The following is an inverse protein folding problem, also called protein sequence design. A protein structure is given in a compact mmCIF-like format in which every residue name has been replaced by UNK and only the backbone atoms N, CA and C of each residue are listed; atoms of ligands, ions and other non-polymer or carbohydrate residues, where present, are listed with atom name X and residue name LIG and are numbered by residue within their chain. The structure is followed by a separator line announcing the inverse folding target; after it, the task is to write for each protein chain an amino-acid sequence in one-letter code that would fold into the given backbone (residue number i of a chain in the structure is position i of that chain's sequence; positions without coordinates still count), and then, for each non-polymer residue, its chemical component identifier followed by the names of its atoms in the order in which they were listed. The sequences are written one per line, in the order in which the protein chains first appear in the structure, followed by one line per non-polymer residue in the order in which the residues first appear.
data_IF_865373590975
#
_entry.id   IF_865373590975
#
_cell.length_a   1.000
_cell.length_b   1.000
_cell.length_c   1.000
_cell.angle_alpha   90.00
_cell.angle_beta   90.00
_cell.angle_gamma   90.00
#
_symmetry.space_group_name_H-M   'P 1'
#
loop_
_entity.id
_entity.type
_entity.pdbx_description
1 polymer ?
#
# COMPACT_ATOMS: atom_id res chain seq x y z
N UNK A 1 1.20 5.04 25.48
CA UNK A 1 0.97 3.58 26.19
C UNK A 1 0.16 2.59 25.27
N UNK A 2 1.53 1.25 25.41
CA UNK A 2 1.14 0.22 24.27
C UNK A 2 0.04 -0.54 25.52
N UNK A 3 -1.21 -0.85 25.06
CA UNK A 3 -1.91 -1.55 26.19
C UNK A 3 -1.35 -3.19 25.86
N UNK A 4 -1.61 -3.62 27.40
CA UNK A 4 -1.65 -5.61 27.43
C UNK A 4 -1.90 -5.78 26.41
N UNK A 5 -1.54 -7.48 26.81
CA UNK A 5 -2.49 -8.02 26.01
C UNK A 5 -4.03 -8.47 26.56
N UNK A 6 -4.27 -8.31 27.76
CA UNK A 6 -5.73 -8.54 28.03
C UNK A 6 -6.55 -7.04 27.83
N UNK A 7 -5.87 -5.93 28.34
CA UNK A 7 -6.09 -4.78 28.16
C UNK A 7 -7.24 -4.89 26.16
N UNK A 8 -6.15 -5.64 25.17
CA UNK A 8 -6.50 -5.29 23.72
C UNK A 8 -7.77 -6.66 23.31
N UNK A 9 -7.34 -7.71 24.62
CA UNK A 9 -8.58 -8.54 23.74
C UNK A 9 -9.75 -7.84 24.65
N UNK A 10 -10.00 -7.01 25.68
CA UNK A 10 -10.66 -6.93 26.20
C UNK A 10 -11.38 -6.01 25.26
N UNK A 11 -10.95 -4.64 24.78
CA UNK A 11 -11.23 -3.71 23.34
C UNK A 11 -11.69 -4.67 22.59
N UNK A 12 -11.47 -5.81 21.93
CA UNK A 12 -11.98 -6.22 20.92
C UNK A 12 -12.87 -6.87 20.99
N UNK A 13 -13.18 -7.59 22.52
CA UNK A 13 -14.49 -8.26 22.84
C UNK A 13 -15.69 -7.10 22.88
N UNK A 14 -15.72 -6.22 23.46
CA UNK A 14 -16.38 -4.67 23.74
C UNK A 14 -16.83 -4.55 22.05
N UNK A 15 -15.12 -4.09 21.32
CA UNK A 15 -15.70 -3.94 19.85
C UNK A 15 -16.98 -4.94 18.62
N UNK A 16 -16.69 -5.99 19.39
CA UNK A 16 -17.31 -7.39 18.77
C UNK A 16 -18.76 -7.32 18.49
N UNK A 17 -19.15 -6.87 20.51
CA UNK A 17 -20.21 -6.26 20.74
C UNK A 17 -21.30 -5.58 20.15
N UNK A 18 -20.45 -4.32 20.24
CA UNK A 18 -20.99 -2.89 19.55
C UNK A 18 -21.23 -3.13 18.26
N UNK A 19 -20.75 -4.19 17.19
CA UNK A 19 -20.74 -4.68 16.14
C UNK A 19 -22.53 -5.67 15.63
N UNK A 20 -22.23 -6.00 16.93
CA UNK A 20 -23.80 -6.97 17.19
C UNK A 20 -24.68 -5.96 17.53
N UNK A 21 -24.75 -4.76 18.35
CA UNK A 21 -25.62 -3.85 18.83
C UNK A 21 -25.84 -4.57 20.19
N UNK A 22 -25.25 -4.93 20.90
CA UNK A 22 -25.20 -6.22 22.15
C UNK A 22 -24.72 -5.06 22.91
N UNK A 23 -25.85 -5.00 23.87
CA UNK A 23 -25.74 -4.02 25.39
C UNK A 23 -24.35 -4.06 25.84
N UNK A 24 -23.66 -2.89 26.47
CA UNK A 24 -21.93 -3.40 27.00
C UNK A 24 -21.12 -2.95 25.57
N UNK A 25 -21.64 -3.75 24.56
CA UNK A 25 -20.65 -3.04 23.16
C UNK A 25 -20.08 -1.64 23.23
N UNK A 26 -19.42 -0.96 22.83
CA UNK A 26 -18.04 -0.10 22.84
C UNK A 26 -17.03 0.16 21.53
N UNK A 27 -17.42 0.85 20.86
CA UNK A 27 -16.63 1.42 19.37
C UNK A 27 -15.02 1.26 20.10
N UNK A 28 -14.14 0.34 19.17
CA UNK A 28 -12.71 0.44 19.85
C UNK A 28 -11.90 1.75 19.37
N UNK A 29 -11.89 2.67 20.09
CA UNK A 29 -10.78 3.47 20.38
C UNK A 29 -9.33 2.99 19.35
N UNK A 30 -8.74 3.19 18.18
CA UNK A 30 -7.38 2.59 18.23
C UNK A 30 -6.72 4.53 17.49
N UNK A 31 -6.77 5.02 18.16
CA UNK A 31 -6.06 6.59 18.02
C UNK A 31 -4.55 6.13 18.76
N UNK A 32 -3.58 6.31 17.97
CA UNK A 32 -2.19 5.53 18.18
C UNK A 32 -1.90 4.68 18.59
N UNK A 33 -3.17 3.54 18.29
CA UNK A 33 -2.56 2.24 18.40
C UNK A 33 -1.26 1.72 17.02
N UNK A 34 -0.37 0.74 17.39
CA UNK A 34 0.60 0.69 16.64
C UNK A 34 0.00 -0.67 15.18
N UNK A 35 -0.62 -0.56 14.65
CA UNK A 35 -0.87 -1.66 13.87
C UNK A 35 0.03 -2.14 12.52
N UNK A 36 0.90 -1.66 12.98
CA UNK A 36 1.68 -2.93 11.97
C UNK A 36 1.82 -4.14 11.90
N UNK A 37 1.63 -4.76 10.90
CA UNK A 37 1.31 -6.37 10.70
C UNK A 37 0.20 -6.80 11.03
N UNK A 38 -0.86 -6.03 11.31
CA UNK A 38 -1.90 -6.97 11.68
C UNK A 38 -3.20 -6.81 10.02
N UNK A 39 -3.86 -7.62 10.39
CA UNK A 39 -4.76 -8.42 9.27
C UNK A 39 -6.13 -7.53 9.52
N UNK A 40 -5.88 -6.71 8.54
CA UNK A 40 -7.35 -5.52 8.53
C UNK A 40 -8.37 -6.02 7.13
N UNK A 41 -7.86 -7.39 6.92
CA UNK A 41 -8.89 -8.12 5.90
C UNK A 41 -10.22 -7.94 5.88
N UNK A 42 -11.29 -7.49 5.43
CA UNK A 42 -12.66 -7.30 5.46
C UNK A 42 -13.03 -5.51 7.01
N UNK A 43 -11.90 -4.96 7.13
CA UNK A 43 -12.48 -4.03 8.24
C UNK A 43 -12.85 -2.88 7.51
N UNK A 44 -14.01 -2.07 8.15
CA UNK A 44 -14.39 -1.03 7.63
C UNK A 44 -14.06 -0.41 7.95
N UNK A 45 -12.79 0.30 7.09
CA UNK A 45 -11.80 1.87 7.49
C UNK A 45 -12.39 3.12 7.16
N UNK A 46 -13.88 3.11 6.60
CA UNK A 46 -14.64 4.08 6.38
C UNK A 46 -14.03 5.11 7.85
N UNK A 47 -13.19 6.72 7.59
CA UNK A 47 -13.37 7.67 8.20
C UNK A 47 -12.26 7.60 9.42
N UNK A 48 -11.01 6.21 8.61
CA UNK A 48 -9.83 6.36 9.24
C UNK A 48 -9.55 7.23 8.96
N UNK A 49 -8.47 7.60 9.68
CA UNK A 49 -7.11 9.02 9.67
C UNK A 49 -6.17 8.32 8.33
N UNK A 50 -6.53 8.39 7.15
CA UNK A 50 -5.82 8.14 5.68
C UNK A 50 -4.13 8.96 5.44
N UNK A 51 -4.04 10.20 6.55
CA UNK A 51 -2.61 10.36 6.43
C UNK A 51 -1.52 9.45 7.63
N UNK A 52 -2.91 8.73 8.35
CA UNK A 52 -1.50 8.57 9.40
C UNK A 52 -1.17 7.37 9.68
N UNK A 53 -2.21 6.36 8.54
CA UNK A 53 -1.88 5.18 7.56
C UNK A 53 -1.09 5.60 6.20
N UNK A 54 -0.65 6.19 5.57
CA UNK A 54 0.17 6.45 4.10
C UNK A 54 1.37 6.36 4.60
N UNK A 55 2.15 5.55 3.84
CA UNK A 55 3.63 5.49 3.78
C UNK A 55 4.08 6.30 2.50
N UNK A 56 2.92 6.55 1.97
CA UNK A 56 3.19 7.43 0.10
C UNK A 56 3.02 8.44 0.64
N UNK A 57 3.95 9.52 0.35
CA UNK A 57 3.87 11.12 0.62
C UNK A 57 2.76 11.34 -0.47
N UNK A 58 1.84 13.04 0.32
CA UNK A 58 0.50 13.25 -0.01
C UNK A 58 1.18 14.26 -1.05
N UNK A 59 2.53 14.83 -1.13
CA UNK A 59 2.41 16.01 -2.28
C UNK A 59 4.21 15.66 -2.59
N UNK A 60 4.68 16.18 -3.52
CA UNK A 60 6.02 15.97 -4.16
C UNK A 60 5.85 14.59 -4.83
N UNK A 61 6.90 14.93 -5.57
CA UNK A 61 7.86 13.71 -6.29
C UNK A 61 8.81 12.70 -5.42
N UNK A 62 7.90 11.31 -5.65
CA UNK A 62 9.34 10.61 -4.72
C UNK A 62 9.91 9.53 -5.91
N UNK A 63 10.63 8.41 -5.18
CA UNK A 63 11.07 6.93 -5.60
C UNK A 63 10.73 6.25 -4.98
N UNK A 64 10.42 5.00 -5.94
CA UNK A 64 9.98 3.09 -5.52
C UNK A 64 10.56 2.88 -6.36
N UNK A 65 10.58 1.98 -5.95
CA UNK A 65 10.82 0.17 -6.25
C UNK A 65 10.40 -0.99 -7.14
N UNK A 66 10.40 -1.22 -8.25
CA UNK A 66 9.60 -2.63 -8.48
C UNK A 66 10.50 -3.91 -8.91
N UNK A 67 9.64 -5.01 -8.65
CA UNK A 67 9.93 -6.52 -9.32
C UNK A 67 9.59 -6.62 -10.65
N UNK A 68 10.33 -6.88 -11.40
CA UNK A 68 9.87 -7.34 -12.71
C UNK A 68 9.65 -8.62 -13.03
N UNK A 69 9.34 -9.53 -14.12
CA UNK A 69 9.90 -10.78 -14.24
C UNK A 69 11.23 -10.97 -14.32
N UNK A 70 11.87 -12.45 -14.14
CA UNK A 70 13.75 -12.67 -14.28
C UNK A 70 14.35 -12.21 -12.91
N UNK A 71 13.64 -11.73 -12.14
CA UNK A 71 14.57 -11.07 -11.08
C UNK A 71 14.86 -9.58 -11.02
N UNK A 72 14.29 -9.28 -12.40
CA UNK A 72 14.75 -7.45 -12.60
C UNK A 72 13.91 -6.56 -11.48
N UNK A 73 15.08 -5.59 -11.33
CA UNK A 73 14.60 -4.71 -10.55
C UNK A 73 14.48 -3.45 -11.01
N UNK A 74 13.23 -2.50 -11.01
CA UNK A 74 13.44 -1.04 -11.98
C UNK A 74 13.02 -0.01 -10.34
N UNK A 75 13.91 1.03 -10.58
CA UNK A 75 13.42 2.03 -9.92
C UNK A 75 12.36 3.18 -10.59
N UNK A 76 11.53 3.43 -10.26
CA UNK A 76 10.42 4.17 -10.40
C UNK A 76 10.22 5.67 -9.63
N UNK A 77 10.49 7.01 -10.38
CA UNK A 77 9.96 8.03 -9.66
C UNK A 77 8.41 8.27 -10.05
N UNK A 78 7.66 8.30 -8.87
CA UNK A 78 5.98 8.89 -9.11
C UNK A 78 6.07 10.00 -9.22
N UNK A 79 5.69 11.16 -10.02
CA UNK A 79 5.46 12.17 -10.27
C UNK A 79 4.18 12.84 -9.45
N UNK A 80 5.09 14.47 -8.95
CA UNK A 80 4.22 15.15 -8.26
C UNK A 80 2.48 15.07 -7.91
N UNK A 81 2.49 15.05 -9.67
CA UNK A 81 0.59 15.12 -10.13
C UNK A 81 0.24 13.60 -10.44
N UNK A 82 0.90 12.47 -10.13
CA UNK A 82 0.16 11.06 -10.07
C UNK A 82 -0.88 10.46 -8.88
N UNK A 83 -1.55 9.89 -8.97
CA UNK A 83 -2.58 9.42 -8.22
C UNK A 83 -1.76 8.44 -7.25
N UNK A 84 -1.74 8.20 -5.85
CA UNK A 84 -0.78 7.22 -5.63
C UNK A 84 -1.37 6.91 -3.79
N UNK A 85 -1.50 5.74 -3.81
CA UNK A 85 -2.22 4.92 -2.89
C UNK A 85 -1.05 3.63 -1.93
N UNK A 86 -1.40 3.55 -0.89
CA UNK A 86 -1.49 2.43 -0.35
C UNK A 86 -2.56 2.61 1.06
N UNK A 87 -2.73 0.77 1.13
CA UNK A 87 -3.52 0.51 2.02
C UNK A 87 -3.12 0.32 3.58
N UNK A 88 -2.62 -0.41 4.29
CA UNK A 88 -1.79 -0.90 5.17
C UNK A 88 -0.88 -1.48 5.43
N UNK A 89 -0.28 -2.41 3.83
CA UNK A 89 0.85 -3.31 3.59
C UNK A 89 2.00 -2.08 3.19
N UNK A 90 3.31 -2.91 2.72
CA UNK A 90 4.01 -2.00 2.15
C UNK A 90 4.24 -1.79 0.94
N UNK A 91 3.05 -2.22 -0.20
CA UNK A 91 2.74 -2.44 -1.28
C UNK A 91 1.75 -1.77 -1.49
N UNK A 92 2.42 -0.60 -2.61
CA UNK A 92 1.83 0.69 -3.06
C UNK A 92 1.74 0.84 -4.30
N UNK A 93 0.48 1.84 -4.87
CA UNK A 93 0.40 1.91 -6.46
C UNK A 93 0.16 3.48 -6.40
N UNK A 94 0.38 3.31 -8.08
CA UNK A 94 0.55 4.74 -8.83
C UNK A 94 -0.19 5.12 -9.77
N UNK A 95 -0.85 5.66 -10.40
CA UNK A 95 -1.23 5.84 -11.69
C UNK A 95 -0.68 5.39 -12.51
N UNK A 96 0.24 6.72 -13.02
CA UNK A 96 1.69 6.40 -13.51
C UNK A 96 2.99 6.87 -13.21
N UNK A 97 3.97 6.24 -13.68
CA UNK A 97 5.68 6.24 -13.15
C UNK A 97 6.45 6.93 -14.14
N UNK A 98 7.39 7.16 -14.12
CA UNK A 98 8.58 7.68 -15.04
C UNK A 98 9.88 6.48 -14.21
N UNK A 99 10.45 5.56 -15.13
CA UNK A 99 11.70 4.72 -15.18
C UNK A 99 12.72 5.56 -15.08
N UNK A 100 13.36 5.49 -13.93
CA UNK A 100 14.46 5.88 -14.06
C UNK A 100 15.62 5.29 -14.39
N UNK A 101 15.74 3.65 -13.75
CA UNK A 101 16.66 2.59 -13.86
C UNK A 101 16.14 1.38 -14.11
N UNK A 102 17.37 0.34 -14.67
CA UNK A 102 16.50 -1.10 -14.52
C UNK A 102 17.48 -1.50 -14.42
N UNK A 103 17.77 -2.59 -13.15
CA UNK A 103 18.49 -3.01 -12.45
C UNK A 103 18.52 -4.77 -12.63
N UNK A 104 19.63 -5.96 -13.41
CA UNK A 104 19.84 -6.62 -14.08
C UNK A 104 19.29 -7.14 -15.15
N UNK A 105 18.97 -5.92 -16.39
CA UNK A 105 18.55 -6.22 -17.79
C UNK A 105 18.63 -4.82 -18.46
N UNK A 106 17.76 -5.11 -19.44
CA UNK A 106 18.02 -3.61 -20.65
C UNK A 106 16.24 -2.80 -20.24
N UNK A 107 15.39 -3.63 -19.66
CA UNK A 107 13.77 -3.86 -19.88
C UNK A 107 13.40 -4.64 -18.52
N UNK A 108 12.11 -3.90 -17.89
CA UNK A 108 11.93 -4.71 -16.99
C UNK A 108 10.10 -5.37 -17.62
N UNK A 109 9.91 -6.27 -17.52
CA UNK A 109 8.36 -6.95 -17.94
C UNK A 109 7.73 -6.97 -16.63
N UNK A 110 6.56 -6.40 -16.65
CA UNK A 110 5.95 -6.80 -15.02
C UNK A 110 5.27 -8.17 -15.27
N UNK A 111 5.20 -8.27 -14.11
CA UNK A 111 5.01 -10.11 -13.71
C UNK A 111 3.57 -10.52 -13.64
N UNK A 112 2.54 -9.41 -13.49
CA UNK A 112 1.68 -9.13 -13.60
C UNK A 112 0.84 -9.23 -14.83
N UNK A 113 1.34 -8.89 -15.90
CA UNK A 113 0.07 -8.87 -17.34
C UNK A 113 1.22 -9.20 -17.89
N UNK A 114 2.47 -9.77 -17.98
CA UNK A 114 3.40 -9.99 -18.72
C UNK A 114 3.47 -8.92 -20.05
N UNK A 115 3.60 -8.01 -20.09
CA UNK A 115 3.46 -7.41 -21.50
C UNK A 115 3.95 -5.82 -21.05
N UNK A 116 3.29 -5.27 -19.68
CA UNK A 116 3.63 -3.98 -19.76
C UNK A 116 5.51 -3.48 -19.72
N UNK A 117 6.05 -2.78 -20.57
CA UNK A 117 7.59 -2.70 -20.67
C UNK A 117 8.02 -1.32 -19.79
N UNK A 118 9.07 -1.92 -18.77
CA UNK A 118 9.56 -0.46 -17.94
C UNK A 118 11.10 -0.52 -18.52
N UNK A 119 10.94 0.47 -19.33
CA UNK A 119 12.26 1.15 -19.91
C UNK A 119 12.79 2.52 -19.62
N UNK A 120 14.17 1.90 -19.51
CA UNK A 120 14.60 3.88 -19.22
C UNK A 120 14.63 4.81 -19.70
N UNK A 121 13.71 5.82 -19.12
CA UNK A 121 13.47 7.03 -19.63
C UNK A 121 11.73 7.05 -19.64
N UNK A 122 11.13 6.21 -20.22
CA UNK A 122 10.07 5.46 -20.19
C UNK A 122 8.84 6.52 -19.23
N UNK A 123 7.81 6.52 -19.76
CA UNK A 123 6.26 6.86 -19.05
C UNK A 123 5.36 5.81 -19.19
N UNK A 124 5.27 5.04 -17.90
CA UNK A 124 4.63 4.00 -17.91
C UNK A 124 3.02 4.18 -17.10
N UNK A 125 1.40 4.27 -17.44
CA UNK A 125 0.41 4.61 -16.76
C UNK A 125 -0.19 2.71 -16.85
N UNK A 126 -1.24 3.16 -15.79
CA UNK A 126 -1.98 1.86 -15.48
C UNK A 126 -2.78 1.70 -16.61
N UNK A 127 -3.46 0.75 -17.21
CA UNK A 127 -4.62 0.76 -17.84
C UNK A 127 -5.96 1.64 -17.09
N UNK A 128 -6.60 1.07 -15.66
CA UNK A 128 -7.19 0.98 -14.85
C UNK A 128 -6.65 1.68 -13.53
N UNK A 129 -6.82 2.75 -13.13
CA UNK A 129 -6.95 3.34 -11.39
C UNK A 129 -8.03 2.72 -10.39
N UNK A 130 -7.64 2.49 -9.39
CA UNK A 130 -8.75 2.33 -8.45
C UNK A 130 -8.58 3.55 -7.45
N UNK A 131 -9.73 4.17 -7.06
CA UNK A 131 -9.70 4.86 -5.97
C UNK A 131 -9.97 4.35 -4.79
N UNK A 132 -10.35 3.63 -4.89
CA UNK A 132 -10.26 2.98 -3.31
C UNK A 132 -9.05 2.17 -2.58
N UNK A 133 -9.09 3.29 -1.89
CA UNK A 133 -7.21 3.21 -1.36
C UNK A 133 -6.61 1.40 -0.75
N UNK A 134 -8.33 0.92 0.05
CA UNK A 134 -8.20 0.32 0.79
C UNK A 134 -7.90 -1.29 -0.32
N UNK A 135 -8.16 -0.91 -1.25
CA UNK A 135 -7.81 -2.09 -2.33
C UNK A 135 -6.37 -2.44 -2.58
N UNK A 136 -5.42 -3.13 -1.48
CA UNK A 136 -4.06 -2.93 -2.47
C UNK A 136 -3.85 -3.90 -3.31
N UNK A 137 -4.52 -4.93 -3.88
CA UNK A 137 -4.29 -5.16 -5.22
C UNK A 137 -5.00 -5.17 -6.46
N UNK A 138 -5.67 -3.65 -6.24
CA UNK A 138 -6.68 -3.30 -7.48
C UNK A 138 -5.85 -2.37 -8.15
N UNK A 139 -6.70 -1.94 -9.46
CA UNK A 139 -6.21 -1.11 -10.50
C UNK A 139 -4.49 -0.01 -10.26
N UNK A 140 -3.65 -0.30 -10.83
CA UNK A 140 -2.78 0.82 -10.46
C UNK A 140 -1.37 -0.26 -10.84
N UNK A 141 0.14 0.80 -11.01
CA UNK A 141 1.11 0.56 -11.02
C UNK A 141 2.01 -0.37 -9.26
N UNK A 142 1.94 -1.28 -9.19
CA UNK A 142 2.47 -1.61 -7.79
C UNK A 142 3.69 -1.25 -7.82
N UNK A 143 4.41 -0.58 -6.57
CA UNK A 143 5.56 -0.76 -6.52
C UNK A 143 5.80 -0.57 -4.61
N UNK A 144 7.46 -0.73 -4.06
CA UNK A 144 7.53 -0.53 -2.67
C UNK A 144 8.53 0.86 -2.96
N UNK A 145 8.42 1.17 -1.34
CA UNK A 145 9.05 2.52 -1.03
C UNK A 145 10.61 1.97 -0.86
N UNK A 146 10.63 0.77 -1.15
CA UNK A 146 12.44 0.41 -0.52
C UNK A 146 13.16 -0.40 -2.17
N UNK A 147 14.41 -0.94 -2.53
CA UNK A 147 14.69 -1.40 -3.07
C UNK A 147 14.03 -2.99 -2.47
N UNK A 148 15.15 -3.35 -1.46
CA UNK A 148 14.73 -4.51 -0.33
C UNK A 148 13.75 -4.74 -0.50
N UNK A 149 12.23 -4.18 -0.09
CA UNK A 149 11.20 -4.81 -0.44
C UNK A 149 10.55 -5.30 -1.60
N UNK A 150 11.16 -5.03 -2.71
CA UNK A 150 10.95 -4.96 -4.14
C UNK A 150 11.14 -6.44 -4.55
N UNK A 151 12.69 -6.35 -4.07
CA UNK A 151 13.62 -7.85 -3.85
C UNK A 151 13.01 -9.28 -3.47
N UNK A 152 12.45 -8.98 -2.07
CA UNK A 152 11.94 -9.67 -1.44
C UNK A 152 10.26 -10.18 -1.57
N UNK A 153 10.08 -9.56 -2.18
CA UNK A 153 8.58 -10.06 -3.09
C UNK A 153 8.43 -10.69 -3.97
#
# INVERSE_FOLDING_TARGET
MTPTPEHLAKIIDDHSKWLRGEVGGTCADLIGADLSGANLSGADLSGADKARLSIVPDQGAFDGWKKCRDGIIVRLRIPSDAKRSNATGRKCRAERVEVLEVVGGTVGISTHDGKTEYRVGATVACDQWCDDRWQECAGGIHFFITRAEAEDY
#
